data_IF_660461632711
#
_entry.id   IF_660461632711
#
_cell.length_a   1.000
_cell.length_b   1.000
_cell.length_c   1.000
_cell.angle_alpha   90.00
_cell.angle_beta   90.00
_cell.angle_gamma   90.00
#
_symmetry.space_group_name_H-M   'P 1'
#
loop_
_entity.id
_entity.type
_entity.pdbx_description
1 polymer ?
#
# COMPACT_ATOMS: atom_id res chain seq x y z
N UNK A 1 30.54 -40.41 18.76
CA UNK A 1 29.16 -40.59 19.72
C UNK A 1 28.13 -39.89 18.08
N UNK A 2 27.20 -41.04 17.40
CA UNK A 2 26.33 -39.85 16.10
C UNK A 2 25.37 -39.40 16.89
N UNK A 3 25.30 -38.22 16.50
CA UNK A 3 24.17 -37.23 16.64
C UNK A 3 23.00 -37.59 15.69
N UNK A 4 21.77 -37.57 16.95
CA UNK A 4 20.36 -37.93 16.32
C UNK A 4 19.99 -37.21 15.44
N UNK A 5 20.02 -37.84 14.10
CA UNK A 5 19.43 -37.24 12.81
C UNK A 5 17.95 -36.95 13.02
N UNK A 6 17.23 -38.11 13.22
CA UNK A 6 15.81 -37.41 14.08
C UNK A 6 15.32 -36.30 14.81
N UNK A 7 16.50 -36.63 15.67
CA UNK A 7 16.22 -34.87 16.79
C UNK A 7 16.61 -33.37 15.78
N UNK A 8 17.48 -34.05 15.24
CA UNK A 8 17.67 -32.41 14.43
C UNK A 8 16.71 -32.11 12.89
N UNK A 9 16.22 -32.89 12.73
CA UNK A 9 15.29 -32.98 11.82
C UNK A 9 13.75 -31.85 11.67
N UNK A 10 13.34 -33.07 12.90
CA UNK A 10 11.76 -32.22 13.30
C UNK A 10 12.33 -30.87 14.18
N UNK A 11 13.37 -30.60 14.33
CA UNK A 11 13.38 -29.39 14.98
C UNK A 11 13.56 -28.07 13.84
N UNK A 12 14.07 -28.22 12.68
CA UNK A 12 14.40 -27.95 11.50
C UNK A 12 12.98 -27.86 10.74
N UNK A 13 12.27 -29.03 10.20
CA UNK A 13 10.77 -28.77 10.30
C UNK A 13 9.93 -27.96 11.32
N UNK A 14 10.19 -27.51 12.10
CA UNK A 14 9.24 -26.70 12.66
C UNK A 14 9.91 -25.06 12.72
N UNK A 15 10.96 -25.15 12.67
CA UNK A 15 11.70 -24.06 12.01
C UNK A 15 11.02 -23.32 10.87
N UNK A 16 11.01 -23.76 10.06
CA UNK A 16 10.65 -23.83 8.55
C UNK A 16 9.04 -23.72 8.74
N UNK A 17 8.20 -24.36 9.59
CA UNK A 17 6.80 -23.85 9.22
C UNK A 17 6.88 -22.13 9.97
N UNK A 18 7.02 -22.62 11.34
CA UNK A 18 7.30 -20.84 11.83
C UNK A 18 7.57 -19.90 10.91
N UNK A 19 8.67 -19.93 10.14
CA UNK A 19 9.23 -18.94 9.54
C UNK A 19 8.28 -18.92 8.07
N UNK A 20 7.85 -20.21 8.03
CA UNK A 20 6.32 -19.85 6.77
C UNK A 20 4.91 -19.62 7.04
N UNK A 21 5.00 -19.32 8.43
CA UNK A 21 3.34 -19.01 9.13
C UNK A 21 3.83 -17.37 8.86
N UNK A 22 5.26 -16.92 10.11
CA UNK A 22 5.07 -15.77 9.89
C UNK A 22 5.33 -14.87 8.56
N UNK A 23 5.69 -15.40 7.31
CA UNK A 23 5.51 -14.75 6.08
C UNK A 23 4.54 -14.55 5.46
N UNK A 24 3.13 -15.29 5.69
CA UNK A 24 2.13 -15.84 5.81
C UNK A 24 1.30 -14.24 6.26
N UNK A 25 1.12 -14.24 7.52
CA UNK A 25 0.92 -13.09 8.15
C UNK A 25 1.90 -11.82 7.38
N UNK A 26 2.35 -11.87 7.29
CA UNK A 26 3.28 -10.03 6.60
C UNK A 26 2.71 -10.07 5.13
N UNK A 27 2.47 -11.23 4.83
CA UNK A 27 1.62 -11.10 3.41
C UNK A 27 0.09 -10.24 3.18
N UNK A 28 -0.64 -10.75 4.51
CA UNK A 28 -1.60 -10.76 4.83
C UNK A 28 -1.94 -9.24 5.04
N UNK A 29 -0.62 -8.81 6.10
CA UNK A 29 -0.99 -7.29 6.06
C UNK A 29 -1.41 -6.26 5.25
N UNK A 30 0.18 -7.02 4.37
CA UNK A 30 0.35 -5.81 2.83
C UNK A 30 -1.13 -5.91 2.28
N UNK A 31 -1.68 -7.07 1.79
CA UNK A 31 -2.93 -7.13 1.12
C UNK A 31 -3.28 -5.88 2.29
N UNK A 32 -4.27 -6.10 2.94
CA UNK A 32 -4.89 -5.49 3.79
C UNK A 32 -4.59 -3.77 3.78
N UNK A 33 -3.75 -3.59 3.86
CA UNK A 33 -2.71 -2.41 4.01
C UNK A 33 -3.34 -1.86 2.66
N UNK A 34 -2.84 -2.42 1.31
CA UNK A 34 -3.47 -2.59 0.22
C UNK A 34 -4.89 -2.03 0.18
N UNK A 35 -5.58 -3.38 0.04
CA UNK A 35 -7.04 -2.63 -0.09
C UNK A 35 -7.81 -1.30 1.35
N UNK A 36 -6.69 -1.11 2.31
CA UNK A 36 -7.77 -0.11 3.01
C UNK A 36 -6.73 1.34 2.34
N UNK A 37 -6.16 1.23 1.40
CA UNK A 37 -4.87 2.40 0.72
C UNK A 37 -5.96 2.68 -0.40
N UNK A 38 -6.54 1.80 -1.13
CA UNK A 38 -7.42 1.93 -2.39
C UNK A 38 -8.57 2.67 -2.42
N UNK A 39 -9.50 2.31 -0.66
CA UNK A 39 -10.63 2.90 -0.02
C UNK A 39 -10.07 4.32 0.35
N UNK A 40 -9.13 4.37 1.02
CA UNK A 40 -8.46 5.58 1.36
C UNK A 40 -8.71 6.86 0.24
N UNK A 41 -7.98 6.21 -1.06
CA UNK A 41 -8.43 7.30 -2.35
C UNK A 41 -9.57 7.65 -3.08
N UNK A 42 -10.59 6.23 -2.78
CA UNK A 42 -11.72 6.83 -3.16
C UNK A 42 -12.73 7.72 -1.62
N UNK A 43 -11.94 7.53 -0.80
CA UNK A 43 -12.60 8.61 0.15
C UNK A 43 -12.00 9.48 0.05
N UNK A 44 -10.83 9.83 -0.44
CA UNK A 44 -10.13 11.39 -1.01
C UNK A 44 -10.82 12.20 -2.11
N UNK A 45 -11.54 11.21 -2.90
CA UNK A 45 -11.91 11.92 -4.37
C UNK A 45 -12.96 12.34 -4.19
N UNK A 46 -13.94 11.48 -3.08
CA UNK A 46 -14.99 11.98 -2.20
C UNK A 46 -15.56 13.48 -1.62
N UNK A 47 -14.30 13.52 -0.75
CA UNK A 47 -14.18 14.34 -0.23
C UNK A 47 -14.01 15.81 -0.93
N UNK A 48 -13.03 15.96 -2.00
CA UNK A 48 -12.81 16.57 -3.07
C UNK A 48 -14.05 17.15 -3.61
N UNK A 49 -14.93 16.09 -3.78
CA UNK A 49 -16.28 15.96 -4.91
C UNK A 49 -17.25 16.96 -3.92
N UNK A 50 -17.26 16.72 -2.61
CA UNK A 50 -18.10 17.34 -1.84
C UNK A 50 -17.28 18.84 -1.67
N UNK A 51 -16.56 19.10 -1.42
CA UNK A 51 -16.08 20.44 -1.50
C UNK A 51 -15.56 21.18 -3.01
N UNK A 52 -15.80 20.67 -4.04
CA UNK A 52 -16.05 21.34 -5.51
C UNK A 52 -17.97 21.07 -5.67
N UNK A 53 -18.64 20.61 -5.20
CA UNK A 53 -20.30 20.63 -5.14
C UNK A 53 -20.72 20.69 -4.32
N UNK A 54 -20.44 20.57 -3.36
CA UNK A 54 -21.27 20.93 -1.91
C UNK A 54 -20.97 22.18 -1.07
N UNK A 55 -19.68 22.19 -0.58
CA UNK A 55 -19.52 23.33 0.27
C UNK A 55 -17.96 23.29 0.20
N UNK A 56 -17.29 24.66 0.08
CA UNK A 56 -15.61 24.52 0.24
C UNK A 56 -14.99 24.51 1.13
N UNK A 57 -15.81 24.72 2.48
CA UNK A 57 -15.50 24.11 3.33
C UNK A 57 -14.78 22.90 3.88
N UNK A 58 -15.51 21.80 3.27
CA UNK A 58 -14.65 20.24 3.07
C UNK A 58 -13.06 20.03 1.84
N UNK A 59 -13.11 20.68 1.76
CA UNK A 59 -11.57 20.93 1.22
C UNK A 59 -10.47 20.78 2.47
N UNK A 60 -10.99 21.41 4.02
CA UNK A 60 -10.12 20.93 5.22
C UNK A 60 -10.06 19.80 5.41
N UNK A 61 -11.57 18.58 5.19
CA UNK A 61 -11.72 17.43 5.28
C UNK A 61 -10.62 16.10 4.49
N UNK A 62 -10.87 16.64 3.22
CA UNK A 62 -10.03 16.75 2.14
C UNK A 62 -8.66 16.36 2.47
N UNK A 63 -7.81 17.62 2.76
CA UNK A 63 -6.71 17.83 3.15
C UNK A 63 -6.12 17.37 4.99
N UNK A 64 -7.13 16.98 5.51
CA UNK A 64 -6.63 16.58 6.97
C UNK A 64 -6.71 15.04 6.57
N UNK A 65 -7.58 14.07 6.10
CA UNK A 65 -7.66 13.03 5.56
C UNK A 65 -6.47 12.41 4.85
N UNK A 66 -5.69 13.77 4.37
CA UNK A 66 -4.59 12.88 3.46
C UNK A 66 -3.37 12.19 4.28
N UNK A 67 -3.24 12.76 5.49
CA UNK A 67 -2.05 12.95 6.51
C UNK A 67 -2.12 11.34 7.25
N UNK A 68 -3.61 10.45 7.37
CA UNK A 68 -4.06 8.98 8.14
C UNK A 68 -3.31 8.17 6.95
N UNK A 69 -3.87 8.26 5.68
CA UNK A 69 -3.11 7.12 4.89
C UNK A 69 -1.90 7.38 4.16
N UNK A 70 -1.32 8.42 4.01
CA UNK A 70 0.28 9.05 3.44
C UNK A 70 1.17 7.75 3.96
N UNK A 71 1.29 7.03 5.19
CA UNK A 71 2.31 6.73 5.19
C UNK A 71 2.29 4.83 5.34
N UNK A 72 1.21 4.51 4.71
CA UNK A 72 0.77 3.26 4.02
C UNK A 72 1.38 2.72 3.36
N UNK A 73 1.69 3.12 2.12
CA UNK A 73 2.45 2.49 1.13
C UNK A 73 3.93 2.73 1.40
N UNK A 74 4.10 3.25 2.26
CA UNK A 74 5.57 3.16 2.67
C UNK A 74 6.00 2.41 3.75
N UNK A 75 4.80 1.63 4.61
CA UNK A 75 4.58 0.78 5.85
C UNK A 75 4.78 -0.76 4.82
N UNK A 76 4.01 -0.51 3.65
CA UNK A 76 3.86 -1.53 2.89
C UNK A 76 4.98 -2.15 2.08
N UNK A 77 5.95 -1.06 1.69
CA UNK A 77 7.28 -0.80 1.12
C UNK A 77 8.21 -1.83 2.00
N UNK A 78 8.07 -1.45 3.22
CA UNK A 78 8.97 -1.73 4.69
C UNK A 78 8.47 -3.28 4.63
N UNK A 79 7.21 -3.56 4.74
CA UNK A 79 7.05 -5.16 4.68
C UNK A 79 7.01 -5.89 3.97
N UNK A 80 7.41 -5.34 2.81
CA UNK A 80 7.71 -6.37 1.05
C UNK A 80 9.36 -6.93 1.55
N UNK A 81 10.00 -6.41 2.49
CA UNK A 81 11.54 -6.41 2.57
C UNK A 81 11.84 -7.80 3.26
N UNK A 82 10.67 -7.96 4.65
CA UNK A 82 10.56 -8.68 5.38
C UNK A 82 9.93 -10.18 5.10
N UNK A 83 8.54 -9.76 4.15
CA UNK A 83 7.83 -10.53 3.90
C UNK A 83 8.08 -11.86 3.01
N UNK A 84 9.53 -11.05 2.32
CA UNK A 84 9.98 -11.94 1.12
C UNK A 84 8.55 -11.89 -0.20
N UNK A 85 8.13 -10.55 -0.23
CA UNK A 85 7.18 -10.46 -1.19
C UNK A 85 7.84 -10.65 -2.98
N UNK A 86 6.90 -10.66 -3.96
CA UNK A 86 7.34 -10.81 -5.26
C UNK A 86 7.59 -8.96 -5.13
N UNK A 87 8.79 -9.03 -6.53
CA UNK A 87 8.95 -7.87 -6.55
C UNK A 87 8.48 -6.71 -6.87
N UNK A 88 7.16 -7.21 -7.65
CA UNK A 88 6.04 -6.52 -7.63
C UNK A 88 5.30 -5.77 -7.34
N UNK A 89 5.18 -6.78 -6.33
CA UNK A 89 3.93 -5.33 -5.09
C UNK A 89 5.45 -4.45 -3.92
N UNK A 90 6.28 -5.02 -4.21
CA UNK A 90 7.62 -3.99 -3.39
C UNK A 90 7.56 -2.43 -4.71
N UNK A 91 7.75 -2.86 -5.86
CA UNK A 91 7.85 -1.96 -7.19
C UNK A 91 6.53 -1.41 -6.85
N UNK A 92 5.26 -1.62 -6.78
CA UNK A 92 4.21 -1.09 -6.67
C UNK A 92 3.96 -0.29 -5.59
N UNK A 93 4.76 -0.59 -4.61
CA UNK A 93 3.91 0.34 -3.06
C UNK A 93 5.42 1.62 -3.08
N UNK A 94 6.62 1.19 -3.55
CA UNK A 94 6.96 2.52 -4.01
C UNK A 94 6.61 3.36 -4.96
N UNK A 95 6.22 3.07 -6.30
CA UNK A 95 5.07 3.36 -6.96
C UNK A 95 4.26 4.61 -6.41
N UNK A 96 3.52 3.97 -5.19
CA UNK A 96 2.36 4.82 -4.39
C UNK A 96 3.16 5.81 -4.02
N UNK A 97 3.79 5.40 -3.19
CA UNK A 97 4.61 6.30 -2.49
C UNK A 97 5.36 7.36 -3.58
N UNK A 98 6.10 7.76 -4.20
CA UNK A 98 6.56 8.47 -5.24
C UNK A 98 5.22 9.02 -5.73
N UNK A 99 4.01 8.62 -6.19
CA UNK A 99 2.68 9.24 -6.70
C UNK A 99 2.16 9.95 -5.77
N UNK A 100 1.93 9.69 -4.45
CA UNK A 100 1.89 10.67 -3.16
C UNK A 100 2.67 11.89 -3.19
N UNK A 101 3.96 11.70 -3.60
CA UNK A 101 4.49 13.18 -3.04
C UNK A 101 4.33 13.84 -4.52
N UNK A 102 3.99 13.10 -5.51
CA UNK A 102 3.92 14.01 -7.16
C UNK A 102 2.26 14.85 -6.62
N UNK A 103 1.29 14.18 -5.80
CA UNK A 103 -0.33 14.65 -5.35
C UNK A 103 0.16 15.95 -4.36
N UNK A 104 0.82 15.96 -3.31
CA UNK A 104 1.54 17.37 -2.52
C UNK A 104 2.29 18.11 -3.57
N UNK A 105 2.76 17.76 -4.22
CA UNK A 105 3.69 18.59 -5.10
C UNK A 105 2.70 19.67 -5.99
N UNK A 106 1.91 18.77 -6.85
CA UNK A 106 0.47 19.32 -7.57
C UNK A 106 -0.24 20.01 -6.95
N UNK A 107 -0.83 19.90 -5.91
CA UNK A 107 -1.93 20.22 -5.23
C UNK A 107 -0.85 21.75 -4.65
N UNK A 108 0.05 22.09 -4.00
CA UNK A 108 0.82 23.02 -3.69
C UNK A 108 0.87 24.02 -5.07
N UNK A 109 0.90 23.44 -6.19
CA UNK A 109 1.58 24.11 -7.46
C UNK A 109 -0.12 25.31 -7.74
N UNK A 110 -1.22 25.09 -6.96
CA UNK A 110 -2.40 25.23 -7.52
C UNK A 110 -2.04 26.95 -7.66
N UNK A 111 -1.79 27.84 -6.72
CA UNK A 111 -1.65 29.75 -7.43
C UNK A 111 -0.65 29.91 -8.07
N UNK A 112 0.51 29.17 -8.47
CA UNK A 112 1.53 29.60 -9.49
C UNK A 112 1.52 29.15 -10.79
N UNK A 113 1.02 27.62 -10.93
CA UNK A 113 1.18 27.13 -11.85
C UNK A 113 0.05 26.04 -12.11
N UNK A 114 -1.61 26.64 -12.07
CA UNK A 114 -2.43 26.29 -12.34
C UNK A 114 -2.80 25.09 -13.47
N UNK A 115 -2.22 25.18 -14.45
CA UNK A 115 -2.46 24.04 -15.46
C UNK A 115 -1.24 22.85 -15.44
N UNK A 116 -0.09 23.07 -14.32
CA UNK A 116 0.59 21.71 -13.62
C UNK A 116 -0.34 21.40 -12.59
N UNK A 117 -0.73 22.17 -11.63
CA UNK A 117 -1.97 21.49 -10.61
C UNK A 117 -3.20 20.45 -11.21
N UNK A 118 -3.69 20.79 -12.52
CA UNK A 118 -4.67 20.37 -13.22
C UNK A 118 -4.22 18.43 -13.55
N UNK A 119 -2.81 18.47 -13.12
CA UNK A 119 -2.46 16.58 -12.85
C UNK A 119 -2.55 15.80 -11.97
N UNK A 120 -3.44 16.82 -10.52
CA UNK A 120 -3.33 16.46 -9.36
C UNK A 120 -4.60 15.26 -9.49
N UNK A 121 -5.78 15.50 -10.17
CA UNK A 121 -6.65 14.39 -10.36
C UNK A 121 -6.23 13.33 -11.34
N UNK A 122 -5.59 13.64 -12.36
CA UNK A 122 -4.78 12.76 -13.13
C UNK A 122 -4.03 11.50 -12.63
N UNK A 123 -3.07 12.49 -11.65
CA UNK A 123 -2.13 11.61 -10.78
C UNK A 123 -3.13 10.50 -9.86
N UNK A 124 -4.24 11.22 -8.98
CA UNK A 124 -5.10 10.21 -8.41
C UNK A 124 -5.89 8.97 -8.98
N UNK A 125 -6.29 9.18 -10.02
CA UNK A 125 -6.32 7.81 -10.81
C UNK A 125 -5.50 6.88 -11.06
N UNK A 126 -4.81 7.69 -11.01
CA UNK A 126 -3.18 6.64 -11.76
C UNK A 126 -2.98 6.11 -10.55
N UNK A 127 -2.64 6.63 -9.41
CA UNK A 127 -2.77 6.14 -8.06
C UNK A 127 -3.39 4.86 -7.19
N UNK A 128 -4.85 5.53 -7.69
CA UNK A 128 -6.12 4.71 -7.46
C UNK A 128 -5.71 3.12 -8.53
N UNK A 129 -5.26 2.85 -9.54
CA UNK A 129 -5.36 2.14 -10.68
C UNK A 129 -4.39 1.23 -10.40
N UNK A 130 -3.34 1.88 -9.54
CA UNK A 130 -1.76 0.80 -8.94
C UNK A 130 -2.70 0.39 -7.92
N UNK A 131 -3.25 0.84 -6.70
CA UNK A 131 -3.70 0.41 -5.58
C UNK A 131 -4.41 -0.81 -5.95
N UNK A 132 -5.53 -0.86 -6.74
CA UNK A 132 -6.03 -1.95 -7.50
C UNK A 132 -4.97 -3.39 -7.66
N UNK A 133 -4.40 -2.79 -8.89
CA UNK A 133 -3.47 -3.40 -9.17
C UNK A 133 -2.53 -4.61 -8.02
N UNK A 134 -2.51 -3.81 -6.93
CA UNK A 134 -1.45 -3.84 -5.67
C UNK A 134 -2.40 -5.10 -4.86
N UNK A 135 -3.57 -4.18 -4.64
CA UNK A 135 -4.40 -5.45 -4.04
C UNK A 135 -4.57 -7.00 -4.40
N UNK A 136 -4.47 -6.60 -5.68
CA UNK A 136 -5.40 -7.92 -6.02
C UNK A 136 -3.82 -8.99 -6.46
N UNK A 137 -2.80 -8.84 -6.30
CA UNK A 137 -1.03 -8.54 -6.49
C UNK A 137 -1.07 -9.45 -4.83
N UNK A 138 -1.20 -8.70 -4.01
CA UNK A 138 -1.28 -9.11 -2.50
C UNK A 138 -1.96 -10.10 -1.64
N UNK A 139 -3.38 -10.13 -2.50
CA UNK A 139 -3.97 -10.97 -2.53
C UNK A 139 -3.55 -12.83 -2.88
N UNK A 140 -3.05 -12.66 -4.09
CA UNK A 140 -2.43 -13.83 -4.86
C UNK A 140 -1.12 -14.54 -3.79
N UNK A 141 -0.13 -13.52 -3.63
CA UNK A 141 0.79 -13.57 -2.76
C UNK A 141 0.42 -14.34 -1.42
N UNK A 142 -0.33 -13.41 -0.62
CA UNK A 142 -1.14 -14.29 0.28
C UNK A 142 -1.88 -16.16 0.24
N UNK A 143 -2.51 -16.10 -0.85
CA UNK A 143 -3.48 -17.19 -1.02
C UNK A 143 -2.10 -18.32 -1.45
N UNK A 144 -1.09 -17.94 -2.24
CA UNK A 144 -0.04 -19.12 -2.25
C UNK A 144 0.91 -19.13 -1.07
N UNK A 145 0.97 -18.66 -0.30
CA UNK A 145 2.07 -18.91 1.10
C UNK A 145 0.85 -19.89 1.58
N UNK A 146 -0.73 -20.13 1.55
CA UNK A 146 -1.51 -21.01 2.17
C UNK A 146 -1.56 -22.46 2.09
N UNK A 147 -0.73 -22.74 0.54
CA UNK A 147 -1.09 -23.79 -0.24
C UNK A 147 0.78 -24.27 -0.13
#
# INVERSE_FOLDING_TARGET
MPINQAGADHLTEAEMRAKQIGTSYIRLAIFLLAALFALSVVMQVFLAGMASFADPAHWRDHRSFAYYFTPLPLAMLVLTFVGRTGKVTRYQSLGMFILIILQYVTAYMGDHMPMLAALHPVLALLLFWISIICTRQAFTDWRKGRV
#
